data_IF_902177895385
#
_entry.id   IF_902177895385
#
_cell.length_a   1.000
_cell.length_b   1.000
_cell.length_c   1.000
_cell.angle_alpha   90.00
_cell.angle_beta   90.00
_cell.angle_gamma   90.00
#
_symmetry.space_group_name_H-M   'P 1'
#
loop_
_entity.id
_entity.type
_entity.pdbx_description
1 polymer ?
#
# COMPACT_ATOMS: atom_id res chain seq x y z
N UNK A 1 16.67 37.67 -31.32
CA UNK A 1 16.92 37.51 -29.53
C UNK A 1 18.14 36.94 -29.14
N UNK A 2 19.13 37.13 -28.44
CA UNK A 2 20.18 37.31 -27.99
C UNK A 2 20.26 35.71 -27.02
N UNK A 3 21.22 34.97 -27.46
CA UNK A 3 21.92 33.33 -26.89
C UNK A 3 21.19 34.18 -25.29
N UNK A 4 21.28 34.61 -24.43
CA UNK A 4 21.49 35.21 -23.31
C UNK A 4 19.74 35.38 -22.85
N UNK A 5 19.25 35.67 -23.35
CA UNK A 5 17.74 35.80 -23.10
C UNK A 5 16.95 34.64 -23.90
N UNK A 6 17.30 33.45 -24.72
CA UNK A 6 16.89 32.31 -25.24
C UNK A 6 17.60 31.83 -23.56
N UNK A 7 18.85 31.71 -23.25
CA UNK A 7 19.39 30.64 -21.80
C UNK A 7 18.52 30.88 -20.70
N UNK A 8 18.13 32.49 -20.53
CA UNK A 8 17.33 32.95 -19.26
C UNK A 8 15.63 31.89 -19.24
N UNK A 9 15.80 32.26 -20.56
CA UNK A 9 14.07 31.66 -20.81
C UNK A 9 14.25 29.72 -20.40
N UNK A 10 14.94 29.69 -20.81
CA UNK A 10 14.94 27.94 -21.01
C UNK A 10 15.01 27.51 -19.40
N UNK A 11 15.92 28.37 -18.42
CA UNK A 11 15.91 28.23 -16.92
C UNK A 11 14.68 27.27 -16.16
N UNK A 12 14.63 26.69 -15.39
CA UNK A 12 13.44 26.61 -14.29
C UNK A 12 13.45 27.79 -13.73
N UNK A 13 14.41 28.60 -13.23
CA UNK A 13 14.50 30.17 -12.69
C UNK A 13 13.11 30.82 -13.43
N UNK A 14 13.21 30.66 -14.80
CA UNK A 14 12.63 31.92 -15.25
C UNK A 14 10.97 31.05 -15.58
N UNK A 15 10.74 29.65 -15.55
CA UNK A 15 9.15 29.11 -15.80
C UNK A 15 8.81 28.49 -14.38
N UNK A 16 9.38 29.22 -13.16
CA UNK A 16 9.23 29.02 -11.90
C UNK A 16 8.02 29.51 -11.11
N UNK A 17 6.65 28.78 -11.14
CA UNK A 17 5.33 29.48 -10.34
C UNK A 17 5.26 28.72 -8.80
N UNK A 18 4.55 29.17 -8.03
CA UNK A 18 4.15 29.26 -7.14
C UNK A 18 3.62 27.78 -6.59
N UNK A 19 2.98 26.79 -7.43
CA UNK A 19 2.95 25.60 -7.33
C UNK A 19 4.17 24.55 -7.44
N UNK A 20 5.34 25.30 -7.95
CA UNK A 20 6.41 24.23 -8.08
C UNK A 20 7.01 24.35 -6.87
N UNK A 21 7.32 25.60 -6.21
CA UNK A 21 7.87 25.93 -4.65
C UNK A 21 6.82 25.02 -3.54
N UNK A 22 5.52 24.74 -3.63
CA UNK A 22 4.69 24.32 -3.06
C UNK A 22 5.37 23.02 -2.87
N UNK A 23 5.11 22.32 -4.32
CA UNK A 23 5.43 21.25 -4.43
C UNK A 23 6.73 20.43 -3.69
N UNK A 24 8.06 21.60 -4.35
CA UNK A 24 9.34 20.85 -3.94
C UNK A 24 9.47 21.25 -2.37
N UNK A 25 8.57 22.06 -1.81
CA UNK A 25 8.47 22.27 0.19
C UNK A 25 7.86 20.49 0.11
N UNK A 26 6.94 19.94 -0.34
CA UNK A 26 6.35 19.03 0.17
C UNK A 26 7.48 17.61 -0.14
N UNK A 27 8.04 17.93 -1.45
CA UNK A 27 9.04 16.58 -1.83
C UNK A 27 10.11 17.01 -0.89
N UNK A 28 10.61 17.79 -0.03
CA UNK A 28 11.61 18.22 0.68
C UNK A 28 11.31 17.76 2.31
N UNK A 29 10.06 18.13 2.63
CA UNK A 29 9.31 17.29 3.68
C UNK A 29 9.05 16.20 3.87
N UNK A 30 8.82 14.97 2.98
CA UNK A 30 8.86 13.59 2.93
C UNK A 30 10.19 13.22 3.21
N UNK A 31 11.24 13.66 2.43
CA UNK A 31 12.57 13.47 2.38
C UNK A 31 12.98 13.22 3.89
N UNK A 32 12.58 14.68 4.75
CA UNK A 32 13.12 14.34 6.20
C UNK A 32 11.96 13.87 6.73
N UNK A 33 10.78 13.59 6.49
CA UNK A 33 10.12 12.19 7.31
C UNK A 33 10.91 10.80 7.25
N UNK A 34 11.80 10.73 5.94
CA UNK A 34 12.16 9.90 5.78
C UNK A 34 13.91 9.10 6.23
N UNK A 35 14.27 10.42 6.09
CA UNK A 35 15.88 10.16 6.68
C UNK A 35 15.47 10.66 8.53
N UNK A 36 15.07 11.60 8.61
CA UNK A 36 15.28 12.38 10.22
C UNK A 36 14.09 11.05 11.00
N UNK A 37 13.19 10.62 10.75
CA UNK A 37 11.90 9.94 11.18
C UNK A 37 12.11 8.43 10.76
N UNK A 38 12.75 7.95 10.23
CA UNK A 38 12.67 6.63 9.65
C UNK A 38 11.34 6.15 9.33
N UNK A 39 10.57 7.03 8.92
CA UNK A 39 9.51 6.56 7.96
C UNK A 39 9.34 6.02 6.87
N UNK A 40 9.32 4.74 6.52
CA UNK A 40 9.25 4.03 5.54
C UNK A 40 10.64 4.59 4.14
N UNK A 41 11.61 5.07 4.58
CA UNK A 41 12.47 5.35 3.82
C UNK A 41 12.98 4.95 2.69
N UNK A 42 12.84 3.24 2.64
CA UNK A 42 12.54 3.09 1.00
C UNK A 42 11.83 3.30 0.10
N UNK A 43 10.61 3.88 0.30
CA UNK A 43 9.66 4.64 -0.45
C UNK A 43 9.93 5.96 -0.17
N UNK A 44 9.64 6.54 0.88
CA UNK A 44 9.62 7.61 1.04
C UNK A 44 10.55 8.55 0.51
N UNK A 45 11.89 8.35 0.78
CA UNK A 45 12.92 8.83 -0.24
C UNK A 45 12.86 9.06 -2.04
N UNK A 46 12.75 7.73 -2.59
CA UNK A 46 12.72 7.97 -4.05
C UNK A 46 11.21 8.86 -4.24
N UNK A 47 10.13 8.90 -3.81
CA UNK A 47 8.88 9.45 -3.96
C UNK A 47 9.27 11.11 -3.79
N UNK A 48 9.85 11.33 -2.47
CA UNK A 48 9.95 12.61 -1.93
C UNK A 48 11.01 12.98 -3.50
N UNK A 49 11.90 12.61 -3.62
CA UNK A 49 13.19 12.71 -4.60
C UNK A 49 12.25 13.21 -5.99
N UNK A 50 11.58 12.04 -6.29
CA UNK A 50 10.29 11.77 -7.69
C UNK A 50 9.77 13.30 -7.72
N UNK A 51 9.44 13.77 -6.15
CA UNK A 51 8.50 15.24 -6.18
C UNK A 51 9.47 16.63 -6.60
N UNK A 52 10.27 16.11 -6.18
CA UNK A 52 11.35 17.46 -6.57
C UNK A 52 11.89 17.14 -8.07
N UNK A 53 12.15 15.88 -8.98
CA UNK A 53 11.99 15.81 -9.84
C UNK A 53 10.91 16.64 -10.98
N UNK A 54 9.98 15.87 -10.20
CA UNK A 54 9.06 16.13 -11.45
C UNK A 54 8.32 17.88 -11.40
N UNK A 55 8.95 18.21 -10.56
CA UNK A 55 8.49 19.75 -10.51
C UNK A 55 9.53 20.68 -10.59
N UNK A 56 10.47 19.98 -11.33
CA UNK A 56 12.17 21.23 -11.49
C UNK A 56 10.69 21.84 -12.61
N UNK A 57 10.93 23.31 -13.03
CA UNK A 57 9.86 24.02 -13.96
C UNK A 57 11.14 23.66 -15.27
N UNK A 58 10.00 23.54 -16.37
CA UNK A 58 11.02 23.51 -17.82
C UNK A 58 10.21 24.25 -19.39
N UNK A 59 10.54 24.49 -20.04
CA UNK A 59 9.49 25.25 -21.27
C UNK A 59 9.05 24.01 -21.84
N UNK A 60 8.08 23.96 -21.34
CA UNK A 60 6.69 23.27 -21.89
C UNK A 60 6.89 23.88 -23.78
N UNK A 61 6.39 22.59 -24.50
CA UNK A 61 6.03 23.24 -25.73
C UNK A 61 7.16 23.17 -27.13
N UNK A 62 8.67 22.85 -26.10
CA UNK A 62 9.53 23.08 -26.99
C UNK A 62 10.15 22.05 -27.64
N UNK A 63 9.51 20.76 -27.40
CA UNK A 63 9.60 19.59 -28.25
C UNK A 63 11.01 18.74 -27.06
N UNK A 64 11.09 19.27 -26.00
CA UNK A 64 12.29 18.46 -25.35
C UNK A 64 12.04 17.15 -25.02
N UNK A 65 10.72 16.39 -24.49
CA UNK A 65 10.32 15.36 -24.47
C UNK A 65 11.55 14.62 -22.94
N UNK A 66 11.21 15.57 -21.75
CA UNK A 66 11.87 15.63 -20.88
C UNK A 66 11.03 15.24 -19.46
N UNK A 67 10.03 15.77 -19.85
CA UNK A 67 8.53 15.76 -19.05
C UNK A 67 8.04 14.39 -18.80
N UNK A 68 7.40 13.73 -17.51
CA UNK A 68 6.80 12.68 -17.00
C UNK A 68 5.54 12.08 -18.23
N UNK A 69 4.81 13.42 -18.21
CA UNK A 69 3.85 12.99 -19.17
C UNK A 69 3.97 13.32 -20.52
N UNK A 70 5.54 13.74 -21.32
CA UNK A 70 5.86 13.80 -22.27
C UNK A 70 6.40 12.90 -23.30
N UNK A 71 5.90 12.19 -23.88
CA UNK A 71 6.04 10.92 -24.67
C UNK A 71 7.09 11.24 -25.26
N UNK A 72 7.84 10.05 -25.13
CA UNK A 72 9.63 9.95 -26.10
C UNK A 72 10.66 10.17 -24.71
N UNK A 73 10.06 11.06 -23.56
CA UNK A 73 10.73 11.19 -22.28
C UNK A 73 11.27 9.79 -21.59
N UNK A 74 12.37 10.13 -21.40
CA UNK A 74 12.68 8.47 -20.29
C UNK A 74 12.06 8.70 -19.31
N UNK A 75 11.45 9.65 -18.10
CA UNK A 75 10.57 9.57 -17.73
C UNK A 75 9.10 8.84 -17.39
N UNK A 76 8.77 9.45 -18.86
CA UNK A 76 7.72 8.70 -19.94
C UNK A 76 8.05 7.01 -19.56
N UNK A 77 9.05 6.61 -20.59
CA UNK A 77 9.15 5.11 -20.58
C UNK A 77 9.37 4.70 -19.52
N UNK A 78 9.69 5.39 -17.97
CA UNK A 78 9.84 4.51 -17.04
C UNK A 78 8.01 4.55 -16.52
N UNK A 79 7.84 5.24 -16.17
CA UNK A 79 6.04 5.49 -15.80
C UNK A 79 5.50 5.14 -16.45
N UNK A 80 5.56 4.33 -17.54
CA UNK A 80 4.69 3.25 -18.63
C UNK A 80 4.25 1.75 -17.50
N UNK A 81 5.37 1.61 -16.65
CA UNK A 81 5.42 0.58 -15.83
C UNK A 81 4.43 1.09 -14.94
N UNK A 82 4.14 2.17 -14.12
CA UNK A 82 2.95 2.52 -13.52
C UNK A 82 1.53 2.20 -14.22
N UNK A 83 1.52 3.14 -15.02
CA UNK A 83 0.74 3.32 -15.92
C UNK A 83 -0.32 2.47 -16.56
N UNK A 84 0.97 0.84 -16.85
CA UNK A 84 0.00 0.22 -17.19
C UNK A 84 0.18 -1.25 -16.09
N UNK A 85 0.32 -0.96 -15.00
CA UNK A 85 0.48 -1.82 -13.72
C UNK A 85 1.23 -3.04 -14.03
N UNK A 86 2.83 -2.74 -14.45
CA UNK A 86 3.51 -4.02 -14.28
C UNK A 86 4.38 -3.76 -12.98
N UNK A 87 5.15 -2.53 -12.38
CA UNK A 87 5.44 -2.36 -11.41
C UNK A 87 4.97 -3.47 -10.10
N UNK A 88 3.25 -3.08 -10.00
CA UNK A 88 2.99 -3.77 -8.96
C UNK A 88 3.00 -5.08 -8.36
N UNK A 89 2.80 -5.93 -9.82
CA UNK A 89 2.92 -7.32 -9.63
C UNK A 89 4.06 -7.59 -9.49
N UNK A 90 5.37 -6.89 -9.92
CA UNK A 90 6.57 -7.45 -9.49
C UNK A 90 6.58 -7.31 -8.17
N UNK A 91 6.21 -6.04 -7.32
CA UNK A 91 6.48 -5.79 -5.78
C UNK A 91 5.77 -6.83 -5.23
N UNK A 92 4.50 -7.59 -5.58
CA UNK A 92 4.08 -8.53 -5.13
C UNK A 92 4.61 -9.76 -4.94
N UNK A 93 5.40 -10.04 -6.30
CA UNK A 93 6.20 -11.19 -6.67
C UNK A 93 7.37 -11.12 -5.48
N UNK A 94 7.78 -10.18 -4.99
CA UNK A 94 9.44 -9.82 -3.98
C UNK A 94 8.75 -9.62 -2.74
N UNK A 95 7.19 -9.58 -2.27
CA UNK A 95 6.19 -9.31 -0.97
C UNK A 95 6.08 -11.11 -0.52
N UNK A 96 5.78 -11.79 -2.09
CA UNK A 96 5.20 -13.13 -1.57
C UNK A 96 6.63 -13.83 -1.68
N UNK A 97 8.07 -13.45 -2.22
CA UNK A 97 9.26 -14.18 -1.61
C UNK A 97 9.64 -13.90 -0.30
N UNK A 98 9.58 -13.00 0.46
CA UNK A 98 9.25 -12.63 2.22
C UNK A 98 8.59 -12.93 2.59
N UNK A 99 7.55 -13.01 2.59
CA UNK A 99 6.37 -13.17 3.55
C UNK A 99 6.40 -14.77 3.88
N UNK A 100 6.32 -14.55 5.42
CA UNK A 100 6.48 -16.31 5.94
C UNK A 100 4.38 -16.50 6.00
N UNK A 101 4.00 -17.20 5.50
CA UNK A 101 2.47 -17.80 5.93
C UNK A 101 2.30 -18.61 6.96
N UNK A 102 3.27 -18.87 7.70
CA UNK A 102 3.27 -20.11 8.87
C UNK A 102 2.26 -19.40 9.83
N UNK A 103 2.66 -18.19 9.80
CA UNK A 103 1.48 -17.46 11.03
C UNK A 103 -0.11 -17.68 10.77
N UNK A 104 -0.06 -17.67 9.16
CA UNK A 104 -1.83 -17.82 8.63
C UNK A 104 -2.24 -18.83 8.98
N UNK A 105 -1.08 -20.32 8.43
CA UNK A 105 -1.65 -21.33 8.23
C UNK A 105 -1.85 -22.16 9.55
N UNK A 106 -1.34 -21.93 10.89
CA UNK A 106 -1.01 -21.95 12.03
C UNK A 106 -2.89 -21.44 12.57
N UNK A 107 -2.84 -20.09 12.61
CA UNK A 107 -4.12 -20.09 13.33
C UNK A 107 -5.39 -19.09 12.26
N UNK A 108 -6.08 -20.10 11.38
CA UNK A 108 -6.43 -19.67 10.10
C UNK A 108 -7.69 -18.24 10.39
N UNK A 109 -8.10 -18.62 11.35
CA UNK A 109 -9.26 -17.45 11.87
C UNK A 109 -8.77 -16.33 11.81
N UNK A 110 -7.67 -16.24 12.06
CA UNK A 110 -6.83 -14.79 11.82
C UNK A 110 -7.45 -13.93 10.65
N UNK A 111 -7.44 -14.71 9.49
CA UNK A 111 -7.80 -14.48 7.97
C UNK A 111 -9.33 -13.28 8.27
N UNK A 112 -10.07 -13.56 9.33
CA UNK A 112 -11.29 -12.50 9.41
C UNK A 112 -11.23 -11.37 9.82
N UNK A 113 -9.76 -11.13 10.67
CA UNK A 113 -9.43 -10.02 11.02
C UNK A 113 -9.07 -8.72 9.81
N UNK A 114 -7.86 -9.91 9.01
CA UNK A 114 -7.56 -8.88 7.77
C UNK A 114 -8.65 -8.54 6.77
N UNK A 115 -10.01 -9.47 6.70
CA UNK A 115 -11.51 -9.07 5.85
C UNK A 115 -12.23 -8.08 6.51
N UNK A 116 -12.36 -8.02 7.87
CA UNK A 116 -12.96 -6.91 8.64
C UNK A 116 -11.73 -5.25 8.54
N UNK A 117 -10.77 -5.61 8.52
CA UNK A 117 -10.17 -4.23 7.83
C UNK A 117 -10.35 -3.42 6.31
N UNK A 118 -11.05 -4.58 5.70
CA UNK A 118 -10.93 -4.39 4.40
C UNK A 118 -12.72 -3.36 4.54
N UNK A 119 -13.02 -3.10 5.31
CA UNK A 119 -14.72 -2.39 5.53
C UNK A 119 -14.37 -0.79 5.11
N UNK A 120 -12.51 -0.65 4.96
CA UNK A 120 -12.79 0.96 4.94
C UNK A 120 -12.62 1.47 3.56
N UNK A 121 -12.21 -0.35 2.72
CA UNK A 121 -12.21 -0.10 1.60
C UNK A 121 -14.01 0.67 0.79
N UNK A 122 -15.23 -0.20 1.14
CA UNK A 122 -15.94 -0.15 1.33
C UNK A 122 -16.62 1.21 1.58
N UNK A 123 -16.86 1.85 2.97
CA UNK A 123 -16.63 2.58 3.49
C UNK A 123 -16.49 3.81 2.83
N UNK A 124 -14.91 3.86 2.31
CA UNK A 124 -14.68 5.07 1.80
C UNK A 124 -15.33 5.43 0.04
N UNK A 125 -15.68 4.45 -0.36
CA UNK A 125 -16.01 4.14 -1.92
C UNK A 125 -17.38 4.82 -1.98
N UNK A 126 -18.25 4.81 -0.29
CA UNK A 126 -19.45 4.77 -0.60
C UNK A 126 -19.82 6.01 -0.42
N UNK A 127 -18.60 6.86 0.84
CA UNK A 127 -18.50 8.34 0.91
C UNK A 127 -18.14 9.42 -0.45
N UNK A 128 -17.26 8.29 -1.10
CA UNK A 128 -16.69 9.14 -2.32
C UNK A 128 -17.76 9.23 -3.61
N UNK A 129 -18.62 8.40 -4.04
CA UNK A 129 -19.59 7.98 -4.64
C UNK A 129 -20.81 9.40 -3.86
N UNK A 130 -20.90 9.63 -2.61
CA UNK A 130 -21.65 10.53 -2.08
C UNK A 130 -21.59 11.81 -2.54
N UNK A 131 -19.95 12.24 -2.45
CA UNK A 131 -19.36 13.32 -2.59
C UNK A 131 -19.55 13.41 -3.93
N UNK A 132 -20.05 12.56 -4.65
CA UNK A 132 -20.02 13.08 -6.57
C UNK A 132 -19.02 12.66 -6.95
N UNK A 133 -18.11 11.84 -6.75
CA UNK A 133 -17.16 11.27 -7.74
C UNK A 133 -18.01 9.89 -8.42
N UNK A 134 -17.59 9.62 -9.27
CA UNK A 134 -17.81 8.85 -11.19
C UNK A 134 -17.47 7.02 -9.96
N UNK A 135 -18.47 6.35 -10.05
CA UNK A 135 -18.53 4.83 -9.93
C UNK A 135 -16.78 4.49 -9.69
N UNK A 136 -16.27 4.55 -10.36
CA UNK A 136 -15.05 4.14 -11.17
C UNK A 136 -13.87 4.84 -10.61
N UNK A 137 -14.12 5.93 -10.41
CA UNK A 137 -13.13 7.11 -9.45
C UNK A 137 -13.15 6.61 -8.21
N UNK A 138 -14.50 6.36 -7.75
CA UNK A 138 -15.11 5.87 -6.11
C UNK A 138 -14.60 4.96 -5.81
N UNK A 139 -14.25 3.95 -6.88
CA UNK A 139 -13.55 2.44 -6.40
C UNK A 139 -12.08 2.98 -6.43
N UNK A 140 -11.80 3.71 -7.43
CA UNK A 140 -9.96 4.18 -7.20
C UNK A 140 -9.58 4.42 -5.40
N UNK A 141 -10.36 5.71 -5.57
CA UNK A 141 -10.62 6.33 -4.02
C UNK A 141 -10.69 5.14 -2.48
N UNK A 142 -11.64 4.11 -3.20
CA UNK A 142 -11.83 3.34 -1.97
C UNK A 142 -11.08 2.20 -2.03
N UNK A 143 -9.99 1.93 -2.39
CA UNK A 143 -8.59 1.79 -2.28
C UNK A 143 -8.10 1.60 -1.35
N UNK A 144 -7.67 2.50 -1.52
CA UNK A 144 -6.80 3.68 -0.29
C UNK A 144 -6.93 2.89 0.98
N UNK A 145 -7.85 2.62 1.72
CA UNK A 145 -8.19 2.24 2.40
C UNK A 145 -7.70 0.73 2.90
N UNK A 146 -7.30 0.25 1.70
CA UNK A 146 -6.77 -1.31 1.84
C UNK A 146 -5.31 -1.06 3.01
N UNK A 147 -4.72 -0.31 2.32
CA UNK A 147 -3.44 0.71 2.91
C UNK A 147 -1.98 -0.72 1.82
N UNK A 148 -2.39 -0.86 0.74
CA UNK A 148 -1.91 -1.42 -0.12
C UNK A 148 -1.63 -0.79 -1.57
N UNK A 149 -0.34 0.29 -1.39
CA UNK A 149 0.07 1.02 -2.79
C UNK A 149 0.49 0.18 -3.73
N UNK A 150 0.92 -0.83 -3.97
CA UNK A 150 0.75 -1.74 -5.10
C UNK A 150 -0.75 -1.96 -6.09
N UNK A 151 -1.59 -2.39 -4.89
CA UNK A 151 -3.26 -2.36 -5.26
C UNK A 151 -3.54 -1.42 -5.87
N UNK A 152 -3.15 -0.69 -5.10
CA UNK A 152 -4.19 0.82 -5.05
C UNK A 152 -3.43 1.42 -6.28
N UNK A 153 -2.60 1.36 -7.50
CA UNK A 153 -1.72 1.81 -8.50
C UNK A 153 -2.52 1.07 -9.42
N UNK A 154 -2.41 -0.71 -9.05
CA UNK A 154 -3.51 -1.05 -10.30
C UNK A 154 -4.11 -0.90 -10.39
N UNK A 155 -5.17 -0.91 -10.29
CA UNK A 155 -6.58 -1.34 -9.71
C UNK A 155 -6.80 0.87 -10.68
N UNK A 156 -6.36 1.66 -9.73
CA UNK A 156 -6.26 3.30 -10.17
C UNK A 156 -6.00 3.19 -11.92
N UNK A 157 -4.60 2.53 -11.94
CA UNK A 157 -4.55 2.79 -13.46
C UNK A 157 -5.08 2.24 -14.78
N UNK A 158 -6.29 1.36 -14.10
CA UNK A 158 -7.37 0.42 -14.79
C UNK A 158 -9.05 1.29 -14.68
N UNK A 159 -8.88 2.17 -13.73
CA UNK A 159 -10.43 2.36 -13.72
C UNK A 159 -10.34 3.89 -13.50
N UNK A 160 -9.11 4.74 -12.63
CA UNK A 160 -9.38 6.23 -12.78
C UNK A 160 -7.85 6.67 -13.17
N UNK A 161 -7.56 6.23 -14.06
CA UNK A 161 -6.00 6.52 -14.40
C UNK A 161 -5.29 8.12 -14.49
N UNK A 162 -6.85 9.06 -14.23
CA UNK A 162 -6.40 10.68 -14.35
C UNK A 162 -6.04 11.28 -12.86
N UNK A 163 -6.56 9.87 -11.72
CA UNK A 163 -6.50 10.23 -10.30
C UNK A 163 -5.18 9.34 -10.16
N UNK A 164 -4.58 8.52 -10.81
CA UNK A 164 -3.32 7.57 -10.23
C UNK A 164 -2.45 8.35 -9.39
N UNK A 165 -1.62 9.67 -9.67
CA UNK A 165 -0.71 10.49 -8.94
C UNK A 165 -1.42 10.76 -7.75
N UNK A 166 -2.58 11.26 -7.43
CA UNK A 166 -3.19 11.67 -6.10
C UNK A 166 -3.38 9.89 -5.15
N UNK A 167 -3.74 9.31 -5.84
CA UNK A 167 -3.79 7.99 -4.87
C UNK A 167 -3.06 7.37 -4.75
N UNK A 168 -2.03 7.21 -5.34
CA UNK A 168 -0.59 6.99 -5.37
C UNK A 168 0.00 7.85 -4.31
N UNK A 169 0.36 8.65 -4.18
CA UNK A 169 0.80 9.45 -3.02
C UNK A 169 0.20 9.03 -1.89
N UNK A 170 -1.24 9.29 -2.20
CA UNK A 170 -2.09 8.86 -0.53
C UNK A 170 -1.79 7.74 0.53
N UNK A 171 -1.62 6.71 -0.93
CA UNK A 171 -1.47 5.25 -0.47
C UNK A 171 -0.40 5.15 0.57
N UNK A 172 0.65 5.65 -0.39
CA UNK A 172 2.21 5.75 0.21
C UNK A 172 2.91 6.36 1.11
N UNK A 173 1.72 7.78 1.57
CA UNK A 173 1.72 8.44 2.42
C UNK A 173 1.53 8.24 3.65
N UNK A 174 -0.36 7.44 3.36
CA UNK A 174 -0.42 6.61 4.92
C UNK A 174 0.10 5.74 4.94
N UNK A 175 0.56 4.43 4.33
CA UNK A 175 1.18 3.65 4.79
C UNK A 175 2.58 4.01 5.47
N UNK A 176 3.14 4.84 5.31
CA UNK A 176 4.60 5.62 6.11
C UNK A 176 3.88 5.97 7.48
N UNK A 177 3.04 6.66 7.62
CA UNK A 177 2.19 7.41 8.92
C UNK A 177 1.55 6.21 9.46
N UNK A 178 1.18 5.46 9.43
CA UNK A 178 0.62 3.80 10.07
C UNK A 178 1.44 4.09 11.57
N UNK A 179 2.41 4.00 12.14
CA UNK A 179 3.24 4.06 13.62
C UNK A 179 2.19 5.94 13.85
N UNK A 180 1.86 6.53 13.51
CA UNK A 180 1.05 7.83 13.71
C UNK A 180 0.00 7.25 13.92
N UNK A 181 -1.22 6.49 13.21
CA UNK A 181 -2.92 6.58 12.77
C UNK A 181 -3.17 5.75 13.42
N UNK A 182 -2.86 4.63 13.99
CA UNK A 182 -2.73 3.21 14.26
C UNK A 182 -2.83 3.27 16.10
N UNK A 183 -1.72 3.59 16.57
CA UNK A 183 -1.89 4.21 18.04
C UNK A 183 -2.80 4.49 18.59
N UNK A 184 -2.82 5.43 17.87
CA UNK A 184 -4.21 6.59 19.05
C UNK A 184 -5.82 5.81 18.67
N UNK A 185 -5.64 5.10 17.36
CA UNK A 185 -7.00 4.40 16.97
C UNK A 185 -7.09 3.26 18.23
N UNK A 186 -5.81 2.50 18.38
CA UNK A 186 -5.80 1.47 19.00
C UNK A 186 -6.33 1.53 21.17
N UNK A 187 -5.59 2.91 21.05
CA UNK A 187 -5.93 2.88 22.32
C UNK A 187 -7.18 3.42 22.87
N UNK A 188 -7.90 4.11 21.78
CA UNK A 188 -9.26 4.77 22.12
C UNK A 188 -10.03 3.41 22.23
N UNK A 189 -9.74 2.82 21.16
CA UNK A 189 -10.91 1.60 21.22
C UNK A 189 -10.35 0.23 22.22
N UNK A 190 -9.68 0.35 22.90
CA UNK A 190 -9.35 -0.72 23.53
C UNK A 190 -8.98 -0.78 25.14
N UNK A 191 -9.02 -1.38 25.96
CA UNK A 191 -8.84 -1.39 27.06
C UNK A 191 -7.42 -1.84 27.55
N UNK A 192 -6.69 -1.30 28.86
CA UNK A 192 -5.67 -1.69 28.83
C UNK A 192 -5.70 -2.94 29.46
N UNK A 193 -6.45 -3.56 30.04
CA UNK A 193 -6.60 -5.37 30.02
C UNK A 193 -6.67 -6.01 28.65
N UNK A 194 -6.88 -5.59 27.86
CA UNK A 194 -7.00 -6.19 26.47
C UNK A 194 -5.92 -6.06 25.91
N UNK A 195 -5.43 -4.51 25.93
CA UNK A 195 -3.86 -5.06 25.01
C UNK A 195 -3.00 -5.53 26.21
N UNK A 196 -3.58 -6.84 27.18
CA UNK A 196 -2.32 -7.73 27.81
C UNK A 196 -2.43 -9.02 27.92
N UNK A 197 -3.67 -9.47 27.22
CA UNK A 197 -3.99 -10.15 26.54
C UNK A 197 -2.48 -11.40 26.24
N UNK A 198 -2.54 -12.06 26.49
CA UNK A 198 -1.29 -13.47 25.88
C UNK A 198 -2.13 -14.23 24.82
N UNK A 199 -1.49 -14.87 23.94
CA UNK A 199 -1.94 -15.20 22.81
C UNK A 199 -1.00 -16.85 22.99
N UNK A 200 -1.83 -17.82 22.88
CA UNK A 200 -1.32 -19.33 22.62
C UNK A 200 -0.24 -19.45 21.29
N UNK A 201 0.74 -19.41 21.82
CA UNK A 201 1.93 -19.61 20.44
C UNK A 201 1.47 -20.42 19.19
N UNK A 202 2.07 -20.25 17.92
CA UNK A 202 1.04 -20.70 16.88
C UNK A 202 1.64 -22.02 16.74
N UNK A 203 0.62 -22.99 15.93
CA UNK A 203 0.90 -24.51 16.09
C UNK A 203 2.12 -24.53 14.89
N UNK A 204 3.19 -25.61 15.00
CA UNK A 204 3.87 -25.70 13.95
C UNK A 204 3.18 -26.06 12.87
N UNK A 205 3.87 -25.61 11.61
CA UNK A 205 3.03 -25.56 10.31
C UNK A 205 4.15 -26.70 9.19
N UNK A 206 3.50 -27.62 9.18
CA UNK A 206 3.96 -28.74 8.10
C UNK A 206 5.01 -28.35 7.18
N UNK A 207 6.05 -28.97 6.75
CA UNK A 207 6.49 -28.31 5.22
C UNK A 207 5.66 -28.89 4.04
N UNK A 208 4.52 -29.58 4.09
CA UNK A 208 3.87 -29.97 3.29
C UNK A 208 2.90 -28.77 3.31
N UNK A 209 2.08 -28.38 4.19
CA UNK A 209 1.43 -27.23 4.12
C UNK A 209 1.56 -25.69 3.72
N UNK A 210 3.43 -25.67 4.07
CA UNK A 210 3.67 -24.26 3.24
C UNK A 210 4.01 -24.57 1.72
N UNK A 211 3.81 -25.43 1.37
CA UNK A 211 4.17 -25.85 -0.26
C UNK A 211 3.26 -25.52 -0.92
N UNK A 212 1.75 -26.46 -0.11
CA UNK A 212 0.27 -26.35 -0.87
C UNK A 212 -0.19 -24.68 -1.00
N UNK A 213 0.03 -24.00 0.60
CA UNK A 213 -0.46 -22.80 0.78
C UNK A 213 -0.31 -21.82 -0.33
N UNK A 214 0.73 -21.50 -1.00
CA UNK A 214 0.34 -20.81 -1.87
C UNK A 214 -0.83 -21.44 -3.55
N UNK A 215 -0.28 -22.16 -3.74
CA UNK A 215 -1.06 -22.94 -4.79
C UNK A 215 -2.75 -23.29 -4.45
N UNK A 216 -2.81 -23.53 -3.49
CA UNK A 216 -4.16 -23.88 -2.78
C UNK A 216 -4.88 -22.37 -2.53
N UNK A 217 -4.29 -21.17 -1.93
CA UNK A 217 -4.73 -19.94 -2.03
C UNK A 217 -4.30 -19.44 -3.57
N UNK A 218 -3.62 -19.69 -4.70
CA UNK A 218 -3.95 -19.23 -5.74
C UNK A 218 -5.50 -18.99 -6.22
N UNK A 219 -5.49 -20.87 -6.32
CA UNK A 219 -6.84 -21.54 -6.94
C UNK A 219 -8.23 -21.00 -6.65
N UNK A 220 -8.03 -20.49 -5.33
CA UNK A 220 -8.89 -20.14 -4.02
C UNK A 220 -9.40 -18.82 -4.47
N UNK A 221 -8.75 -17.99 -3.96
CA UNK A 221 -8.83 -16.52 -4.49
C UNK A 221 -8.82 -16.15 -6.00
N UNK A 222 -8.26 -16.33 -6.74
CA UNK A 222 -8.39 -16.49 -8.20
C UNK A 222 -9.36 -17.12 -9.11
N UNK A 223 -10.05 -18.20 -8.83
CA UNK A 223 -11.71 -18.15 -9.12
C UNK A 223 -12.28 -17.50 -8.77
N UNK A 224 -12.41 -16.98 -7.30
CA UNK A 224 -13.29 -16.31 -6.38
C UNK A 224 -12.93 -14.55 -7.27
N UNK A 225 -11.85 -14.06 -7.62
CA UNK A 225 -11.74 -13.19 -8.08
C UNK A 225 -11.16 -13.33 -9.37
N UNK A 226 -11.19 -13.30 -10.42
CA UNK A 226 -9.82 -13.58 -11.63
C UNK A 226 -9.26 -12.19 -11.76
N UNK A 227 -10.10 -11.10 -11.76
CA UNK A 227 -9.58 -9.66 -11.95
C UNK A 227 -8.00 -9.61 -10.82
N UNK A 228 -8.22 -9.94 -9.81
CA UNK A 228 -6.67 -10.13 -8.75
C UNK A 228 -5.18 -10.97 -9.47
N UNK A 229 -5.66 -11.61 -10.49
CA UNK A 229 -4.75 -13.15 -10.81
C UNK A 229 -3.65 -12.47 -10.90
N UNK A 230 -3.20 -10.93 -11.97
CA UNK A 230 -1.76 -10.55 -11.83
C UNK A 230 -1.27 -9.81 -10.69
N UNK A 231 -2.24 -9.61 -9.46
CA UNK A 231 -1.28 -9.13 -7.86
C UNK A 231 -1.13 -10.97 -7.29
N UNK A 232 -2.46 -11.29 -7.33
CA UNK A 232 -2.20 -12.69 -6.48
C UNK A 232 -1.61 -13.94 -6.79
N UNK A 233 -1.27 -13.70 -8.02
CA UNK A 233 -0.80 -14.64 -9.00
C UNK A 233 1.03 -14.51 -8.75
N UNK A 234 1.59 -13.18 -8.67
CA UNK A 234 2.93 -12.82 -8.42
C UNK A 234 3.07 -13.09 -6.72
N UNK A 235 1.87 -13.01 -6.04
CA UNK A 235 2.30 -13.31 -4.69
C UNK A 235 2.20 -14.72 -3.89
N UNK A 236 1.57 -15.16 -4.92
CA UNK A 236 1.19 -16.97 -4.31
C UNK A 236 2.85 -17.50 -4.87
N UNK A 237 3.45 -16.98 -6.88
CA UNK A 237 4.62 -17.55 -7.21
C UNK A 237 5.64 -17.17 -6.25
N UNK A 238 5.74 -15.42 -5.85
CA UNK A 238 6.43 -15.49 -5.02
C UNK A 238 7.11 -16.56 -3.69
N UNK A 239 5.90 -16.86 -2.65
CA UNK A 239 5.81 -17.80 -1.98
C UNK A 239 6.37 -19.38 -1.62
N UNK A 240 5.64 -19.65 -3.23
CA UNK A 240 6.23 -20.88 -3.96
C UNK A 240 7.41 -21.03 -3.96
N UNK A 241 8.05 -19.55 -4.73
CA UNK A 241 9.70 -19.79 -4.83
C UNK A 241 9.97 -20.06 -3.77
N UNK A 242 10.31 -19.34 -2.19
CA UNK A 242 10.97 -19.53 -1.14
C UNK A 242 10.40 -21.12 -0.39
N UNK A 243 8.99 -21.35 -0.31
CA UNK A 243 8.61 -22.43 0.21
C UNK A 243 9.17 -23.94 -0.65
N UNK A 244 9.46 -23.79 -1.81
CA UNK A 244 9.79 -25.01 -2.86
C UNK A 244 11.45 -25.44 -2.00
N UNK A 245 12.18 -24.92 -1.60
CA UNK A 245 13.76 -25.19 -1.06
C UNK A 245 14.05 -25.19 -2.47
N UNK A 246 13.73 -25.63 -3.69
CA UNK A 246 14.96 -25.89 -4.76
C UNK A 246 14.90 -24.45 -5.77
N UNK A 247 14.16 -23.46 -5.24
CA UNK A 247 14.82 -21.84 -6.48
C UNK A 247 15.07 -20.98 -5.32
N UNK A 248 16.09 -21.25 -3.98
CA UNK A 248 16.52 -20.41 -3.43
C UNK A 248 17.25 -19.05 -4.41
N UNK A 249 17.61 -19.30 -5.62
CA UNK A 249 18.15 -18.28 -6.33
C UNK A 249 17.50 -17.14 -6.55
N UNK A 250 16.47 -17.78 -6.93
CA UNK A 250 15.08 -16.91 -7.62
C UNK A 250 13.91 -16.68 -6.73
N UNK A 251 14.22 -17.40 -5.32
CA UNK A 251 13.99 -16.33 -4.08
C UNK A 251 14.27 -15.42 -3.65
N UNK A 252 15.30 -15.35 -3.29
CA UNK A 252 16.86 -14.39 -2.77
C UNK A 252 16.38 -12.81 -4.25
N UNK A 253 16.49 -13.29 -5.46
CA UNK A 253 16.52 -12.09 -6.37
C UNK A 253 15.25 -11.56 -6.44
N UNK A 254 13.95 -12.26 -6.05
CA UNK A 254 12.49 -11.70 -5.89
C UNK A 254 12.62 -10.79 -4.78
N UNK A 255 12.67 -11.23 -3.34
CA UNK A 255 12.83 -10.63 -2.51
C UNK A 255 13.98 -9.63 -1.89
N UNK A 256 14.48 -9.38 -2.48
CA UNK A 256 16.20 -8.65 -2.91
C UNK A 256 16.01 -7.65 -3.56
N UNK A 257 17.18 -8.43 -4.71
CA UNK A 257 17.51 -7.43 -5.89
C UNK A 257 16.65 -6.63 -6.53
N UNK A 258 15.35 -7.58 -6.81
CA UNK A 258 14.66 -7.11 -7.99
C UNK A 258 13.41 -5.89 -7.59
N UNK A 259 13.16 -6.56 -6.14
CA UNK A 259 12.10 -5.75 -5.48
C UNK A 259 12.50 -4.05 -5.36
N UNK A 260 13.63 -3.92 -4.86
CA UNK A 260 14.65 -2.97 -4.66
C UNK A 260 14.60 -2.12 -6.06
N UNK A 261 14.81 -2.75 -7.45
CA UNK A 261 14.89 -2.00 -8.41
C UNK A 261 13.68 -1.36 -9.10
N UNK A 262 12.76 -2.21 -8.58
CA UNK A 262 11.21 -1.96 -8.64
C UNK A 262 10.80 -0.98 -7.75
N UNK A 263 11.03 -0.77 -6.80
CA UNK A 263 10.43 -0.21 -5.88
C UNK A 263 11.79 1.55 -5.96
N UNK A 264 12.72 1.53 -6.03
CA UNK A 264 13.66 2.66 -7.08
C UNK A 264 12.90 3.03 -8.46
N UNK A 265 12.47 2.45 -9.20
CA UNK A 265 11.62 2.83 -10.49
C UNK A 265 9.87 3.44 -9.90
N UNK A 266 9.62 2.58 -9.35
CA UNK A 266 8.06 2.73 -9.02
C UNK A 266 8.01 4.49 -7.78
N UNK A 267 8.67 4.07 -6.91
CA UNK A 267 8.62 5.38 -6.18
C UNK A 267 9.15 6.96 -6.75
N UNK A 268 10.53 6.65 -7.33
CA UNK A 268 10.65 8.03 -8.45
C UNK A 268 9.25 8.63 -9.24
N UNK A 269 8.83 7.46 -10.16
CA UNK A 269 8.07 7.52 -10.99
C UNK A 269 6.77 8.28 -10.65
N UNK A 270 6.31 7.91 -9.48
CA UNK A 270 5.12 8.02 -8.59
C UNK A 270 5.32 9.28 -8.28
N UNK A 271 6.81 9.55 -7.43
CA UNK A 271 6.59 11.71 -7.16
C UNK A 271 7.07 12.13 -8.14
N UNK A 272 7.73 11.99 -9.43
CA UNK A 272 7.46 12.67 -10.49
C UNK A 272 6.03 13.05 -11.21
N UNK A 273 5.48 12.45 -11.37
CA UNK A 273 3.83 12.50 -11.75
C UNK A 273 3.07 13.07 -10.81
N UNK A 274 4.10 13.74 -9.80
CA UNK A 274 2.72 14.56 -8.51
C UNK A 274 3.56 16.24 -9.49
N UNK A 275 3.10 15.99 -10.17
CA UNK A 275 2.93 17.54 -10.55
C UNK A 275 2.35 19.12 -9.59
N UNK A 276 2.74 20.11 -9.69
CA UNK A 276 1.74 21.26 -9.27
C UNK A 276 -0.06 20.73 -9.74
N UNK A 277 0.11 20.73 -11.03
CA UNK A 277 -0.91 20.93 -11.83
C UNK A 277 -1.96 19.60 -11.70
N UNK A 278 -1.10 18.51 -11.60
CA UNK A 278 -2.06 17.91 -11.44
C UNK A 278 -2.40 17.13 -9.49
N UNK A 279 -1.61 18.10 -8.34
CA UNK A 279 -1.55 17.26 -7.48
C UNK A 279 -2.18 18.63 -6.30
N UNK A 280 -2.10 19.96 -6.83
CA UNK A 280 -2.57 20.62 -5.96
C UNK A 280 -4.09 20.77 -6.31
N UNK A 281 -4.70 20.15 -6.60
CA UNK A 281 -6.31 20.20 -7.38
C UNK A 281 -7.15 20.08 -5.80
N UNK A 282 -8.57 20.54 -5.66
CA UNK A 282 -9.60 20.50 -4.57
C UNK A 282 -9.67 18.71 -4.54
N UNK A 283 -9.69 18.11 -5.81
CA UNK A 283 -10.24 16.83 -5.99
C UNK A 283 -8.85 16.06 -4.99
N UNK A 284 -7.53 16.11 -5.59
CA UNK A 284 -6.60 15.51 -4.96
C UNK A 284 -6.40 15.57 -3.20
N UNK A 285 -6.87 17.26 -3.13
CA UNK A 285 -6.92 17.26 -1.23
C UNK A 285 -7.81 16.08 -0.80
N UNK A 286 -8.86 16.07 -1.58
CA UNK A 286 -10.18 15.36 -1.23
C UNK A 286 -9.86 14.15 -0.67
N UNK A 287 -9.38 13.35 -1.98
CA UNK A 287 -8.59 11.86 -1.83
C UNK A 287 -7.88 11.51 -1.11
N UNK A 288 -6.88 12.91 -0.79
CA UNK A 288 -5.76 12.43 0.44
C UNK A 288 -6.64 12.33 1.57
N UNK A 289 -7.16 13.39 2.18
CA UNK A 289 -8.46 13.05 3.50
C UNK A 289 -9.27 11.98 3.54
N UNK A 290 -9.82 11.64 2.14
CA UNK A 290 -10.63 10.52 2.56
C UNK A 290 -9.75 9.16 2.57
N UNK A 291 -8.57 9.53 1.80
CA UNK A 291 -7.58 7.71 2.58
C UNK A 291 -7.14 7.90 3.86
N UNK A 292 -7.01 9.22 4.38
CA UNK A 292 -6.70 8.91 6.04
C UNK A 292 -7.95 8.37 6.63
N UNK A 293 -9.22 9.25 6.58
CA UNK A 293 -10.52 8.55 7.15
C UNK A 293 -10.21 7.11 6.79
N UNK A 294 -10.06 6.66 5.66
CA UNK A 294 -10.36 5.01 5.10
C UNK A 294 -9.33 4.41 6.53
N UNK A 295 -8.38 4.57 6.38
CA UNK A 295 -7.21 3.76 7.17
C UNK A 295 -7.79 3.53 8.57
N UNK A 296 -7.83 5.19 8.92
CA UNK A 296 -8.70 5.10 10.92
C UNK A 296 -10.04 4.46 10.47
N UNK A 297 -10.73 4.21 9.73
CA UNK A 297 -11.68 3.23 9.67
C UNK A 297 -11.18 2.11 9.35
N UNK A 298 -10.47 1.29 8.38
CA UNK A 298 -9.66 -0.06 8.44
C UNK A 298 -9.34 -0.45 9.95
N UNK A 299 -8.44 0.10 10.28
CA UNK A 299 -8.20 0.27 11.76
C UNK A 299 -8.70 -0.38 12.75
N UNK A 300 -9.78 0.74 13.15
CA UNK A 300 -11.06 0.65 13.86
C UNK A 300 -11.83 -0.58 13.27
N UNK A 301 -11.82 -0.78 12.54
CA UNK A 301 -13.06 -2.07 12.05
C UNK A 301 -12.24 -3.12 12.11
N UNK A 302 -11.07 -3.49 12.00
CA UNK A 302 -10.07 -4.76 12.73
C UNK A 302 -10.52 -4.71 14.10
N UNK A 303 -10.13 -3.95 14.66
CA UNK A 303 -9.31 -3.72 15.87
C UNK A 303 -11.36 -4.53 16.45
N UNK A 304 -12.63 -3.67 16.47
CA UNK A 304 -13.42 -3.81 16.84
C UNK A 304 -14.04 -5.15 16.48
N UNK A 305 -13.96 -5.94 15.00
CA UNK A 305 -14.05 -7.49 14.88
C UNK A 305 -13.23 -8.28 15.77
N UNK A 306 -11.75 -7.89 15.84
CA UNK A 306 -11.41 -8.61 16.91
C UNK A 306 -12.17 -8.73 18.58
N UNK A 307 -12.74 -7.42 18.32
CA UNK A 307 -13.41 -7.96 20.29
C UNK A 307 -14.71 -8.35 19.69
N UNK A 308 -15.56 -8.39 18.60
CA UNK A 308 -16.56 -9.13 18.28
C UNK A 308 -16.36 -10.78 18.45
N UNK A 309 -15.22 -11.16 17.96
CA UNK A 309 -14.40 -12.42 17.77
C UNK A 309 -14.24 -12.87 19.29
N UNK A 310 -13.84 -11.99 20.32
CA UNK A 310 -13.58 -12.56 21.64
C UNK A 310 -15.09 -12.90 22.45
N UNK A 311 -15.91 -12.20 21.85
CA UNK A 311 -17.57 -12.49 22.46
C UNK A 311 -17.82 -13.98 22.16
N UNK A 312 -17.06 -14.78 21.39
CA UNK A 312 -17.28 -15.89 20.86
C UNK A 312 -16.50 -17.13 21.46
N UNK A 313 -15.64 -16.52 21.49
CA UNK A 313 -13.65 -17.07 22.09
C UNK A 313 -13.98 -17.87 23.68
N UNK A 314 -13.15 -18.84 23.83
CA UNK A 314 -12.87 -19.21 25.15
C UNK A 314 -12.05 -18.63 26.02
N UNK A 315 -12.50 -18.23 27.42
CA UNK A 315 -11.69 -17.07 28.20
C UNK A 315 -9.75 -17.61 27.59
N UNK A 316 -9.45 -18.70 27.31
CA UNK A 316 -8.10 -19.29 27.06
C UNK A 316 -7.63 -18.86 25.35
N UNK A 317 -8.93 -18.46 24.84
CA UNK A 317 -8.60 -18.80 22.86
C UNK A 317 -8.97 -17.07 22.82
N UNK A 318 -8.75 -16.47 23.88
CA UNK A 318 -9.25 -14.60 23.19
C UNK A 318 -8.00 -13.95 22.75
N UNK A 319 -7.88 -13.46 21.43
CA UNK A 319 -7.66 -12.75 20.55
C UNK A 319 -6.92 -11.29 21.62
N UNK A 320 -5.69 -10.89 21.53
CA UNK A 320 -5.45 -9.43 21.79
C UNK A 320 -5.98 -8.59 20.43
N UNK A 321 -7.34 -7.44 21.27
CA UNK A 321 -7.58 -7.14 20.21
C UNK A 321 -6.93 -6.28 18.76
N UNK A 322 -5.21 -5.71 19.70
CA UNK A 322 -4.80 -4.68 18.76
C UNK A 322 -4.14 -5.66 17.19
N UNK A 323 -4.21 -6.86 17.59
CA UNK A 323 -4.02 -7.77 16.51
C UNK A 323 -4.66 -7.42 15.08
N UNK A 324 -6.04 -7.23 15.79
CA UNK A 324 -6.84 -7.33 14.61
C UNK A 324 -6.76 -5.35 13.77
N UNK A 325 -5.64 -4.39 14.69
CA UNK A 325 -5.47 -3.31 13.79
C UNK A 325 -4.11 -3.96 12.40
N UNK A 326 -3.48 -4.88 12.84
CA UNK A 326 -2.69 -5.74 11.90
C UNK A 326 -3.01 -6.19 10.87
N UNK A 327 -4.39 -6.14 10.76
CA UNK A 327 -5.44 -6.61 9.82
C UNK A 327 -4.92 -5.44 8.19
N UNK A 328 -4.43 -4.09 8.98
CA UNK A 328 -4.71 -3.12 7.59
C UNK A 328 -3.28 -3.20 7.05
N UNK A 329 -3.23 -3.68 5.62
CA UNK A 329 -2.43 -4.18 4.62
C UNK A 329 -0.67 -3.70 4.57
N UNK A 330 -0.56 -2.76 5.45
CA UNK A 330 0.97 -2.30 5.33
C UNK A 330 1.91 -3.46 5.93
N UNK A 331 2.21 -4.22 5.05
CA UNK A 331 3.22 -5.52 5.67
C UNK A 331 4.83 -4.97 5.78
N UNK A 332 5.37 -4.68 6.48
CA UNK A 332 5.64 -5.83 7.77
C UNK A 332 4.96 -4.87 8.81
N UNK A 333 4.69 -3.37 8.39
CA UNK A 333 4.68 -2.22 9.59
C UNK A 333 3.58 -2.14 10.30
N UNK A 334 2.09 -2.83 10.00
CA UNK A 334 1.00 -2.89 10.46
C UNK A 334 1.24 -3.81 11.88
N UNK A 335 1.84 -4.77 11.63
CA UNK A 335 2.26 -5.99 12.54
C UNK A 335 3.39 -5.53 13.71
N UNK A 336 4.71 -4.54 12.64
CA UNK A 336 5.34 -4.18 14.13
C UNK A 336 5.07 -2.58 14.97
N UNK A 337 3.91 -2.05 14.42
CA UNK A 337 3.53 -1.30 15.20
C UNK A 337 2.97 -1.85 16.45
N UNK A 338 2.33 -2.89 15.89
CA UNK A 338 1.13 -3.75 16.86
C UNK A 338 2.09 -4.46 17.58
N UNK A 339 3.07 -5.24 17.65
CA UNK A 339 3.87 -5.71 18.26
C UNK A 339 4.73 -4.29 19.22
N UNK A 340 5.25 -3.37 18.97
CA UNK A 340 6.21 -2.46 19.41
C UNK A 340 4.86 -1.79 20.29
N UNK A 341 3.93 -1.75 20.16
CA UNK A 341 2.84 -1.45 21.40
C UNK A 341 2.66 -2.40 22.59
N UNK A 342 2.52 -3.83 22.28
CA UNK A 342 1.98 -5.10 23.10
C UNK A 342 3.44 -4.84 23.51
N UNK A 343 4.66 -4.81 23.55
CA UNK A 343 6.00 -4.72 24.19
C UNK A 343 5.68 -2.81 25.36
N UNK A 344 5.45 -2.23 25.12
CA UNK A 344 4.91 -1.32 25.80
C UNK A 344 3.74 -1.72 26.81
N UNK A 345 3.03 -2.11 26.75
CA UNK A 345 2.21 -2.58 27.56
C UNK A 345 2.35 -3.34 28.21
N UNK A 346 3.11 -4.49 27.88
CA UNK A 346 4.10 -6.16 28.76
C UNK A 346 5.22 -6.51 27.87
N UNK A 347 5.96 -6.29 28.53
CA UNK A 347 7.49 -6.52 28.09
C UNK A 347 7.80 -8.47 27.74
N UNK A 348 6.73 -9.12 28.30
CA UNK A 348 6.65 -10.22 28.32
C UNK A 348 5.84 -10.34 26.75
N UNK A 349 4.88 -9.61 26.34
CA UNK A 349 3.63 -10.34 25.24
C UNK A 349 4.64 -9.89 23.83
N UNK A 350 5.25 -10.51 23.25
CA UNK A 350 5.18 -10.96 21.72
C UNK A 350 3.98 -11.16 20.80
N UNK A 351 3.93 -10.24 20.11
CA UNK A 351 2.58 -10.28 19.27
C UNK A 351 3.29 -9.96 18.06
N UNK A 352 4.25 -10.00 17.46
CA UNK A 352 4.46 -9.79 15.60
C UNK A 352 3.62 -11.49 14.76
N UNK A 353 4.15 -12.43 15.35
CA UNK A 353 4.06 -13.57 15.07
C UNK A 353 2.59 -13.69 14.91
N UNK A 354 1.88 -13.10 15.74
CA UNK A 354 0.28 -13.48 15.66
C UNK A 354 -0.24 -12.38 14.43
N UNK A 355 0.49 -11.00 14.88
CA UNK A 355 0.04 -10.06 13.96
C UNK A 355 0.34 -10.42 12.40
N UNK A 356 1.39 -10.82 12.43
CA UNK A 356 1.66 -11.19 10.71
C UNK A 356 0.87 -11.43 10.28
N UNK A 357 -0.28 -12.67 10.55
CA UNK A 357 -1.70 -13.56 10.05
C UNK A 357 -2.32 -12.58 9.46
N UNK A 358 -2.73 -11.77 10.39
CA UNK A 358 -4.05 -10.47 9.87
C UNK A 358 -3.54 -9.58 8.68
N UNK A 359 -2.03 -9.31 8.61
CA UNK A 359 -1.30 -8.35 7.88
C UNK A 359 -1.16 -8.89 6.58
N UNK A 360 -0.92 -10.16 6.65
CA UNK A 360 -0.63 -10.77 5.33
C UNK A 360 -2.31 -10.65 5.03
N UNK A 361 -2.89 -11.49 5.46
CA UNK A 361 -4.43 -11.66 5.21
C UNK A 361 -5.28 -10.14 4.59
N UNK A 362 -4.64 -9.44 5.25
CA UNK A 362 -5.14 -7.68 4.09
C UNK A 362 -4.53 -7.69 3.31
N UNK A 363 -3.35 -8.23 2.82
CA UNK A 363 -3.01 -7.89 1.75
C UNK A 363 -3.56 -8.92 0.36
N UNK A 364 -4.18 -10.05 1.24
CA UNK A 364 -5.01 -10.78 0.49
C UNK A 364 -6.12 -10.29 0.12
N UNK A 365 -7.18 -9.70 1.11
CA UNK A 365 -8.22 -9.05 1.03
C UNK A 365 -8.40 -7.96 0.31
N UNK A 366 -7.35 -6.97 -0.02
CA UNK A 366 -7.06 -6.13 -0.62
C UNK A 366 -7.41 -5.87 -2.05
N UNK A 367 -6.31 -7.22 -2.38
CA UNK A 367 -6.34 -7.12 -4.05
C UNK A 367 -7.34 -8.23 -4.28
N UNK A 368 -8.35 -9.36 -3.43
CA UNK A 368 -9.57 -9.86 -3.75
C UNK A 368 -10.51 -8.56 -3.68
N UNK A 369 -10.84 -7.60 -3.10
CA UNK A 369 -11.48 -6.39 -3.11
C UNK A 369 -11.09 -5.67 -4.47
N UNK A 370 -9.78 -5.23 -4.62
CA UNK A 370 -9.59 -4.66 -5.97
C UNK A 370 -10.01 -5.33 -7.41
N UNK A 371 -10.07 -6.91 -7.39
CA UNK A 371 -10.37 -7.72 -8.13
C UNK A 371 -11.93 -7.91 -8.26
N UNK A 372 -12.82 -7.99 -7.52
CA UNK A 372 -13.70 -7.81 -7.70
C UNK A 372 -14.28 -6.17 -8.20
N UNK A 373 -14.05 -5.60 -7.55
CA UNK A 373 -14.18 -4.45 -7.80
C UNK A 373 -14.12 -3.81 -9.49
N UNK A 374 -12.54 -4.58 -9.89
CA UNK A 374 -12.53 -4.35 -11.64
C UNK A 374 -13.37 -5.09 -12.32
N UNK A 375 -13.86 -6.45 -11.82
CA UNK A 375 -14.77 -6.79 -12.46
C UNK A 375 -16.59 -6.59 -12.33
N UNK A 376 -16.57 -5.81 -11.00
CA UNK A 376 -17.94 -5.35 -11.43
C UNK A 376 -18.24 -3.95 -12.63
N UNK A 377 -16.97 -3.08 -12.57
CA UNK A 377 -16.90 -2.44 -13.17
C UNK A 377 -15.95 -2.29 -14.57
N UNK A 378 -15.19 -2.60 -14.36
CA UNK A 378 -15.02 -2.89 -16.31
C UNK A 378 -16.18 -3.60 -16.87
N UNK A 379 -16.89 -2.53 -17.89
CA UNK A 379 -17.77 -3.26 -18.97
C UNK A 379 -17.30 -4.42 -19.71
N UNK A 380 -17.89 -5.55 -19.52
CA UNK A 380 -17.96 -6.71 -20.34
C UNK A 380 -17.83 -6.29 -22.17
N UNK A 381 -16.53 -6.47 -22.71
CA UNK A 381 -16.48 -5.79 -24.28
C UNK A 381 -17.56 -6.72 -25.17
#
# INVERSE_FOLDING_TARGET
MGGIDQFIRFTGFANMTWGHLIMLAVGLFFIFLAIKKDYEPLLLVPIGFGILLGNIPFMENVGLQIGIYEDGSVLNYLYFGVLKGIYPPLIFLGIGAMTDFSALISNPKLMLLGAAAQVGIFLTFMVALALGFTVDQSAAIGIIGGADGPTAIFLSSKLAPELLGAIAIAAYSYMALVPVIQPPIIKLLTSEEERKIKMKPPRAVTKLEKMLFPIVGLLLTTFISPGALPLLGMLFFGNLLKESGVTKRLADTASKPLIDIVTILLGLTVGASTQATTFLTSESILIFILGAISFMIATAGGVLFAKVMNLFLKDGDKLNPMIGAAGVSAVPDSARVVHSMGLKEDPSNYLLMHAMAPNVSGVIGSAVAAGILMGFLLKVL
#
